data_IF_166875172984
#
_entry.id   IF_166875172984
#
_cell.length_a   1.000
_cell.length_b   1.000
_cell.length_c   1.000
_cell.angle_alpha   90.00
_cell.angle_beta   90.00
_cell.angle_gamma   90.00
#
_symmetry.space_group_name_H-M   'P 1'
#
loop_
_entity.id
_entity.type
_entity.pdbx_description
1 polymer ?
#
# COMPACT_ATOMS: atom_id res chain seq x y z
N UNK A 1 19.20 6.82 6.13
CA UNK A 1 17.46 6.47 6.83
C UNK A 1 16.82 5.47 6.68
N UNK A 2 16.37 4.54 7.38
CA UNK A 2 15.65 3.68 6.79
C UNK A 2 14.61 3.70 5.93
N UNK A 3 14.09 2.95 5.17
CA UNK A 3 13.34 3.28 4.38
C UNK A 3 12.48 1.93 4.17
N UNK A 4 10.82 2.07 4.26
CA UNK A 4 9.82 0.79 4.34
C UNK A 4 9.13 1.45 3.15
N UNK A 5 8.48 0.31 2.32
CA UNK A 5 7.78 0.42 0.87
C UNK A 5 6.80 -0.56 1.34
N UNK A 6 5.54 0.56 0.91
CA UNK A 6 4.39 -0.47 0.96
C UNK A 6 3.67 -0.16 -0.62
N UNK A 7 2.27 -1.24 -1.16
CA UNK A 7 1.71 -1.02 -2.25
C UNK A 7 0.17 -1.52 -1.24
N UNK A 8 -1.01 -0.61 -1.23
CA UNK A 8 -1.74 -0.66 -1.24
C UNK A 8 -2.59 -1.40 -2.53
N UNK A 9 -3.28 -2.62 -1.80
CA UNK A 9 -3.94 -3.01 -2.99
C UNK A 9 -5.81 -4.10 -2.84
N UNK A 10 -6.01 -3.39 -0.74
CA UNK A 10 -7.35 -3.83 -0.73
C UNK A 10 -7.99 -2.85 -1.68
N UNK A 11 -8.94 -3.48 -2.16
CA UNK A 11 -10.30 -2.84 -2.62
C UNK A 11 -11.35 -2.74 -1.87
N UNK A 12 -11.65 -2.02 -1.20
CA UNK A 12 -13.16 -1.99 0.08
C UNK A 12 -13.74 -1.07 -0.32
N UNK A 13 -14.70 -0.44 0.44
CA UNK A 13 -15.94 0.44 -0.03
C UNK A 13 -15.45 1.85 0.74
N UNK A 14 -14.82 1.63 2.02
CA UNK A 14 -14.22 3.09 2.16
C UNK A 14 -13.33 3.60 1.61
N UNK A 15 -13.00 3.12 0.62
CA UNK A 15 -11.79 3.73 -0.52
C UNK A 15 -12.56 4.55 -1.47
N UNK A 16 -14.12 4.40 -1.66
CA UNK A 16 -15.18 5.66 -2.67
C UNK A 16 -15.21 5.01 -4.11
N UNK A 17 -14.37 4.00 -4.28
CA UNK A 17 -14.06 3.64 -6.04
C UNK A 17 -14.97 2.50 -5.93
N UNK A 18 -15.53 1.83 -4.73
CA UNK A 18 -15.64 0.33 -4.53
C UNK A 18 -16.92 -0.03 -6.02
N UNK A 19 -17.89 1.04 -6.56
CA UNK A 19 -18.99 0.57 -7.41
C UNK A 19 -18.33 1.16 -8.79
N UNK A 20 -17.50 1.61 -8.91
CA UNK A 20 -16.89 2.55 -9.94
C UNK A 20 -15.62 1.15 -10.84
N UNK A 21 -16.84 0.48 -11.83
CA UNK A 21 -15.78 -0.28 -12.42
C UNK A 21 -16.04 0.15 -13.93
N UNK A 22 -14.67 0.42 -14.51
CA UNK A 22 -14.24 0.93 -15.55
C UNK A 22 -13.41 0.08 -16.62
N UNK A 23 -14.06 -0.20 -17.55
CA UNK A 23 -13.59 -1.39 -18.71
C UNK A 23 -12.10 -1.17 -18.90
N UNK A 24 -11.46 -2.30 -18.12
CA UNK A 24 -10.22 -2.70 -18.86
C UNK A 24 -8.79 -2.06 -17.19
N UNK A 25 -10.05 -0.96 -16.77
CA UNK A 25 -9.10 -0.75 -15.02
C UNK A 25 -9.23 -1.59 -14.13
N UNK A 26 -8.02 -2.46 -13.28
CA UNK A 26 -8.35 -3.30 -12.43
C UNK A 26 -7.88 -3.00 -11.11
N UNK A 27 -8.15 -3.33 -9.83
CA UNK A 27 -7.31 -2.99 -8.69
C UNK A 27 -7.66 -1.34 -7.54
N UNK A 28 -7.01 -1.18 -7.54
CA UNK A 28 -7.27 -0.03 -6.26
C UNK A 28 -6.61 1.44 -7.03
N UNK A 29 -7.70 2.37 -7.13
CA UNK A 29 -7.75 4.31 -7.72
C UNK A 29 -6.55 4.64 -6.89
N UNK A 30 -6.01 5.42 -7.06
CA UNK A 30 -5.51 6.73 -6.69
C UNK A 30 -5.92 7.25 -5.48
N UNK A 31 -6.05 7.49 -4.40
CA UNK A 31 -6.43 7.85 -3.50
C UNK A 31 -7.38 7.45 -2.64
N UNK A 32 -7.69 5.61 -2.74
CA UNK A 32 -8.66 4.73 -1.98
C UNK A 32 -7.81 4.92 -1.07
N UNK A 33 -6.86 4.83 -0.24
CA UNK A 33 -6.15 4.46 0.93
C UNK A 33 -5.91 5.52 2.20
N UNK A 34 -6.64 6.72 1.01
CA UNK A 34 -6.87 7.47 2.25
C UNK A 34 -8.44 7.51 3.31
N UNK A 35 -9.28 6.98 2.04
CA UNK A 35 -10.87 6.37 3.27
C UNK A 35 -10.11 5.80 4.74
N UNK A 36 -9.16 4.85 4.78
CA UNK A 36 -8.52 3.67 5.45
C UNK A 36 -7.67 4.87 6.53
N UNK A 37 -7.11 6.28 6.63
CA UNK A 37 -6.25 6.81 7.03
C UNK A 37 -7.31 7.88 7.83
N UNK A 38 -8.25 8.36 7.63
CA UNK A 38 -9.14 9.59 7.95
C UNK A 38 -10.17 9.16 7.82
N UNK A 39 -11.28 9.59 8.88
CA UNK A 39 -12.30 9.80 9.00
C UNK A 39 -13.24 10.78 7.64
N UNK A 40 -12.75 10.61 6.87
CA UNK A 40 -13.67 11.39 5.63
C UNK A 40 -14.41 10.02 4.90
N UNK A 41 -15.45 10.36 4.95
CA UNK A 41 -16.20 9.55 4.41
C UNK A 41 -15.68 9.82 2.62
N UNK A 42 -15.12 8.98 1.78
CA UNK A 42 -15.36 9.07 0.63
C UNK A 42 -16.60 8.42 -0.81
N UNK A 43 -17.15 7.62 0.49
CA UNK A 43 -18.37 7.08 -0.09
C UNK A 43 -19.50 7.34 1.54
N UNK A 44 -20.57 7.85 1.23
CA UNK A 44 -21.52 7.18 2.52
C UNK A 44 -23.22 6.79 1.26
N UNK A 45 -23.02 5.93 1.39
CA UNK A 45 -24.59 5.25 0.98
C UNK A 45 -25.27 5.02 2.21
N UNK A 46 -24.84 5.46 3.29
CA UNK A 46 -26.05 5.59 5.23
C UNK A 46 -26.03 3.74 5.55
N UNK A 47 -25.22 2.89 4.59
CA UNK A 47 -24.99 1.29 5.41
C UNK A 47 -23.95 1.39 6.33
N UNK A 48 -23.36 0.39 6.87
CA UNK A 48 -22.94 -0.06 8.06
C UNK A 48 -21.22 -0.10 7.37
N UNK A 49 -19.96 0.24 7.87
CA UNK A 49 -19.11 -0.27 7.32
C UNK A 49 -18.99 -1.58 7.58
N UNK A 50 -18.50 -1.89 5.98
CA UNK A 50 -18.03 -3.80 6.17
C UNK A 50 -16.63 -3.90 7.38
N UNK A 51 -16.95 -5.36 8.10
CA UNK A 51 -16.10 -5.52 8.44
C UNK A 51 -14.41 -5.80 8.14
N UNK A 52 -14.52 -6.22 6.97
CA UNK A 52 -13.00 -5.92 6.53
C UNK A 52 -12.46 -5.06 6.14
N UNK A 53 -13.19 -3.50 5.64
CA UNK A 53 -12.85 -2.33 5.94
C UNK A 53 -12.00 -1.61 7.03
N UNK A 54 -13.00 -2.02 7.85
CA UNK A 54 -12.71 -1.84 9.49
C UNK A 54 -11.43 -2.63 9.85
N UNK A 55 -11.28 -3.60 9.76
CA UNK A 55 -10.18 -4.76 9.61
C UNK A 55 -8.64 -3.96 8.82
N UNK A 56 -8.73 -3.49 7.71
CA UNK A 56 -7.66 -2.58 6.97
C UNK A 56 -7.67 -1.82 7.52
N UNK A 57 -8.39 -0.63 8.16
CA UNK A 57 -8.30 0.42 8.68
C UNK A 57 -7.51 0.61 9.50
N UNK A 58 -7.54 -0.77 10.73
CA UNK A 58 -7.10 -1.08 12.15
C UNK A 58 -5.32 -1.35 12.00
N UNK A 59 -5.23 -1.63 10.85
CA UNK A 59 -4.20 -2.65 10.31
C UNK A 59 -3.02 -1.29 9.80
N UNK A 60 -3.86 -0.55 8.87
CA UNK A 60 -3.14 0.84 8.00
C UNK A 60 -2.59 1.88 9.30
N UNK A 61 -3.47 2.12 10.34
CA UNK A 61 -3.31 2.95 11.23
C UNK A 61 -2.77 2.51 12.47
N UNK A 62 -2.53 1.10 12.89
CA UNK A 62 -1.84 0.64 13.47
C UNK A 62 -0.06 0.33 12.36
N UNK A 63 -0.18 0.07 11.68
CA UNK A 63 1.69 0.53 10.98
C UNK A 63 1.87 2.19 10.68
N UNK A 64 0.79 2.89 10.73
CA UNK A 64 1.71 4.36 10.71
C UNK A 64 1.79 4.60 12.18
N UNK A 65 0.99 4.17 12.82
CA UNK A 65 1.19 4.91 14.61
C UNK A 65 2.64 4.46 15.17
N UNK A 66 2.91 3.38 14.67
CA UNK A 66 3.83 2.22 14.86
C UNK A 66 5.04 3.20 14.72
N UNK A 67 5.25 3.57 13.16
CA UNK A 67 6.28 3.92 12.41
C UNK A 67 6.57 5.49 12.89
N UNK A 68 5.34 6.02 13.78
CA UNK A 68 5.68 7.67 13.59
C UNK A 68 6.57 7.36 15.16
N UNK A 69 5.84 6.43 16.22
CA UNK A 69 6.49 6.19 17.73
C UNK A 69 8.01 5.55 17.56
N UNK A 70 7.97 4.69 16.73
CA UNK A 70 9.06 4.00 16.66
C UNK A 70 10.33 3.68 15.34
N UNK A 71 10.00 4.52 14.40
CA UNK A 71 10.28 4.41 13.21
C UNK A 71 10.87 3.39 12.22
N UNK A 72 9.63 2.13 13.00
CA UNK A 72 9.56 0.85 12.34
C UNK A 72 8.34 0.55 12.52
N UNK A 73 7.27 -0.11 11.27
CA UNK A 73 5.81 0.06 11.24
C UNK A 73 5.44 -1.39 11.83
N UNK A 74 6.28 -2.20 12.19
CA UNK A 74 6.31 -3.47 12.81
C UNK A 74 7.81 -3.80 13.99
N UNK A 75 7.86 -3.10 14.79
CA UNK A 75 8.51 -3.39 16.14
C UNK A 75 8.70 -4.58 16.44
N UNK A 76 7.00 -5.50 16.48
CA UNK A 76 6.69 -6.48 17.17
C UNK A 76 5.95 -7.23 16.34
N UNK A 77 5.88 -8.71 16.46
CA UNK A 77 4.69 -9.42 16.16
C UNK A 77 3.42 -8.69 17.14
N UNK A 78 2.13 -8.38 16.04
CA UNK A 78 1.25 -8.20 16.25
C UNK A 78 0.03 -8.88 15.47
N UNK A 79 -0.74 -9.19 16.42
CA UNK A 79 -1.68 -10.54 15.32
C UNK A 79 -2.75 -9.97 14.91
N UNK A 80 -3.08 -8.32 15.09
CA UNK A 80 -3.88 -7.53 13.89
C UNK A 80 -3.28 -6.88 12.89
N UNK A 81 -2.00 -7.50 12.78
CA UNK A 81 -0.87 -7.21 11.57
C UNK A 81 -0.66 -8.35 10.87
N UNK A 82 -1.16 -9.71 11.29
CA UNK A 82 -1.07 -11.15 11.01
C UNK A 82 0.39 -11.40 11.30
N UNK A 83 1.07 -11.07 12.44
CA UNK A 83 2.20 -11.09 12.95
C UNK A 83 3.44 -11.09 11.87
N UNK A 84 3.17 -10.05 10.97
CA UNK A 84 4.15 -9.47 9.76
C UNK A 84 5.47 -8.60 10.34
N UNK A 85 6.14 -9.06 9.63
CA UNK A 85 7.44 -8.30 9.64
C UNK A 85 7.75 -7.27 8.43
N UNK A 86 7.50 -5.90 9.15
CA UNK A 86 7.96 -5.27 7.35
C UNK A 86 9.48 -5.15 7.35
N UNK A 87 9.92 -5.46 6.42
CA UNK A 87 11.09 -5.67 6.07
C UNK A 87 11.75 -3.97 5.39
N UNK A 88 12.84 -3.62 5.88
CA UNK A 88 13.46 -2.23 5.12
C UNK A 88 13.93 -2.87 3.40
N UNK A 89 13.26 -1.52 2.96
CA UNK A 89 14.09 -1.44 1.23
C UNK A 89 15.33 -1.48 2.06
N UNK A 90 16.28 -2.23 0.39
CA UNK A 90 17.38 -1.70 0.80
C UNK A 90 17.95 -1.97 -1.04
N UNK A 91 18.85 -0.93 -1.39
CA UNK A 91 19.50 -1.10 -3.13
C UNK A 91 19.59 -2.43 -3.77
N UNK A 92 19.80 -3.82 -2.74
CA UNK A 92 19.98 -4.85 -3.41
C UNK A 92 18.40 -5.93 -3.28
N UNK A 93 17.64 -5.24 -2.31
CA UNK A 93 16.28 -5.63 -1.88
C UNK A 93 15.47 -4.97 -1.97
N UNK A 94 14.84 -4.72 -3.51
CA UNK A 94 13.68 -3.98 -3.92
C UNK A 94 12.57 -4.74 -3.25
N UNK A 95 12.25 -4.86 -1.72
CA UNK A 95 10.80 -5.24 -0.73
C UNK A 95 9.53 -4.55 -0.80
N UNK A 96 8.66 -4.39 -0.43
CA UNK A 96 7.57 -3.71 -0.23
C UNK A 96 6.50 -4.88 0.41
N UNK A 97 5.70 -3.92 1.45
CA UNK A 97 4.48 -4.93 1.89
C UNK A 97 3.37 -4.70 1.23
N UNK A 98 3.13 -5.59 0.76
CA UNK A 98 1.53 -5.87 -0.07
C UNK A 98 0.68 -5.85 0.97
N UNK A 99 -0.57 -4.41 0.93
CA UNK A 99 -1.39 -4.06 1.74
C UNK A 99 -2.81 -5.17 1.43
N UNK A 100 -3.40 -6.08 1.40
CA UNK A 100 -4.50 -6.45 0.85
C UNK A 100 -5.62 -7.02 2.07
N UNK A 101 -6.24 -7.88 1.75
CA UNK A 101 -6.82 -8.51 2.63
C UNK A 101 -5.80 -9.63 3.93
N UNK A 102 -4.78 -9.73 3.18
CA UNK A 102 -3.74 -10.60 3.79
C UNK A 102 -2.27 -9.18 3.70
N UNK A 103 -1.72 -9.52 4.72
CA UNK A 103 -0.67 -8.15 5.01
C UNK A 103 0.77 -9.18 4.26
N UNK A 104 1.70 -9.11 3.19
CA UNK A 104 2.98 -10.13 2.91
C UNK A 104 3.83 -8.93 2.23
N UNK A 105 4.75 -9.58 2.46
CA UNK A 105 6.59 -9.04 2.01
C UNK A 105 6.34 -9.71 0.67
N UNK A 106 6.54 -9.04 -0.84
CA UNK A 106 6.57 -9.13 -1.70
C UNK A 106 7.75 -8.35 -1.98
N UNK A 107 8.02 -8.91 -3.75
CA UNK A 107 9.52 -8.12 -4.33
C UNK A 107 9.23 -7.06 -5.69
N UNK A 108 10.11 -6.55 -6.04
CA UNK A 108 10.08 -6.13 -7.59
C UNK A 108 8.67 -5.42 -7.58
N UNK A 109 8.52 -4.11 -7.13
CA UNK A 109 6.78 -3.57 -6.81
C UNK A 109 7.02 -3.19 -8.55
N UNK A 110 5.90 -3.46 -9.20
CA UNK A 110 5.45 -3.08 -10.54
C UNK A 110 6.23 -3.42 -11.25
N UNK A 111 7.20 -4.39 -10.98
CA UNK A 111 8.15 -4.95 -12.21
C UNK A 111 8.79 -3.17 -12.48
N UNK A 112 9.34 -3.43 -11.27
CA UNK A 112 10.63 -2.24 -11.39
C UNK A 112 11.67 -2.62 -12.13
N UNK A 113 12.42 -3.69 -11.89
CA UNK A 113 13.40 -4.29 -12.58
C UNK A 113 13.48 -4.78 -14.04
N UNK A 114 12.15 -4.82 -14.54
CA UNK A 114 12.12 -5.32 -15.91
C UNK A 114 11.73 -3.89 -16.74
N UNK A 115 10.89 -2.78 -16.28
CA UNK A 115 11.10 -1.51 -16.54
C UNK A 115 12.63 -1.05 -16.48
N UNK A 116 13.76 -0.72 -15.56
CA UNK A 116 14.79 -0.27 -15.60
C UNK A 116 16.07 -0.36 -16.51
N UNK A 117 15.32 -1.97 -16.66
CA UNK A 117 15.77 -2.69 -18.16
C UNK A 117 15.69 -1.71 -18.96
N UNK A 118 14.45 -1.64 -19.59
CA UNK A 118 14.02 -0.93 -20.66
C UNK A 118 14.36 0.76 -20.62
N UNK A 119 14.23 1.13 -19.31
CA UNK A 119 15.18 2.66 -19.26
C UNK A 119 16.37 2.75 -19.42
N UNK A 120 16.74 2.01 -19.16
CA UNK A 120 18.55 2.09 -19.53
C UNK A 120 19.27 1.66 -21.02
N UNK A 121 18.70 0.51 -21.57
CA UNK A 121 18.52 0.19 -23.03
C UNK A 121 18.11 1.63 -23.92
N UNK A 122 17.15 2.03 -23.46
CA UNK A 122 16.42 3.10 -24.46
C UNK A 122 16.41 4.78 -23.93
N UNK A 123 16.62 5.10 -22.84
CA UNK A 123 16.74 6.09 -22.68
C UNK A 123 17.78 7.02 -23.05
N UNK A 124 17.51 8.82 -23.68
CA UNK A 124 18.13 9.18 -24.42
C UNK A 124 18.86 10.29 -23.52
N UNK A 125 19.71 10.22 -22.95
CA UNK A 125 20.44 11.72 -21.81
C UNK A 125 20.38 13.05 -22.48
N UNK A 126 20.08 13.93 -21.64
CA UNK A 126 19.67 14.10 -20.15
C UNK A 126 18.08 13.44 -20.03
N UNK A 127 18.11 13.06 -18.90
CA UNK A 127 16.92 12.05 -18.29
C UNK A 127 16.62 13.58 -17.87
N UNK A 128 14.93 14.06 -17.64
CA UNK A 128 14.40 14.55 -16.82
C UNK A 128 13.47 13.89 -16.11
N UNK A 129 13.39 14.05 -15.11
CA UNK A 129 12.33 13.44 -14.02
C UNK A 129 11.73 14.88 -13.33
N UNK A 130 10.31 14.89 -13.32
CA UNK A 130 9.64 15.67 -12.20
C UNK A 130 9.60 15.71 -10.96
#
# INVERSE_FOLDING_TARGET
TDVYMYQFSYKGKMGGLAGAEVAGVRGVGHAEELGYLWDAPLTSDGSPDDPEDLVTRQRLLTLWTNFVKCLNPTPKKDSVLNNVIWEKLTPNNLVYLNINKTLEMQKNPKEYLEWEKVLDTYAIPPLSNY
#
